data_IF_410163343905
#
_entry.id   IF_410163343905
#
_cell.length_a   1.000
_cell.length_b   1.000
_cell.length_c   1.000
_cell.angle_alpha   90.00
_cell.angle_beta   90.00
_cell.angle_gamma   90.00
#
_symmetry.space_group_name_H-M   'P 1'
#
loop_
_entity.id
_entity.type
_entity.pdbx_description
1 polymer ?
#
# COMPACT_ATOMS: atom_id res chain seq x y z
N UNK A 1 -31.82 23.60 30.49
CA UNK A 1 -30.06 24.24 31.27
C UNK A 1 -29.28 23.27 31.01
N UNK A 2 -29.53 21.80 32.10
CA UNK A 2 -28.10 21.19 32.00
C UNK A 2 -28.39 20.15 31.02
N UNK A 3 -29.32 19.77 30.49
CA UNK A 3 -29.71 18.78 29.12
C UNK A 3 -29.19 19.14 28.46
N UNK A 4 -29.53 20.65 27.75
CA UNK A 4 -28.89 21.32 26.22
C UNK A 4 -27.55 21.32 26.25
N UNK A 5 -26.82 22.17 27.88
CA UNK A 5 -25.36 22.26 27.63
C UNK A 5 -24.76 19.94 26.99
N UNK A 6 -25.28 19.31 27.75
CA UNK A 6 -24.79 17.69 27.72
C UNK A 6 -25.17 17.46 26.21
N UNK A 7 -26.04 18.16 25.49
CA UNK A 7 -26.44 17.81 23.63
C UNK A 7 -25.70 18.10 23.04
N UNK A 8 -25.25 19.94 23.65
CA UNK A 8 -24.13 20.55 22.38
C UNK A 8 -22.96 20.19 22.26
N UNK A 9 -22.60 19.87 24.16
CA UNK A 9 -21.47 18.96 23.86
C UNK A 9 -21.39 17.64 23.36
N UNK A 10 -21.97 16.31 23.35
CA UNK A 10 -22.08 15.12 22.62
C UNK A 10 -21.89 15.56 21.11
N UNK A 11 -22.28 16.52 20.18
CA UNK A 11 -22.57 17.08 19.65
C UNK A 11 -21.27 17.39 19.13
N UNK A 12 -20.44 18.50 19.58
CA UNK A 12 -19.07 18.88 19.18
C UNK A 12 -18.31 18.01 19.11
N UNK A 13 -17.98 16.67 20.25
CA UNK A 13 -17.60 15.30 20.29
C UNK A 13 -17.75 14.52 19.03
N UNK A 14 -18.81 14.22 18.71
CA UNK A 14 -19.23 13.76 17.25
C UNK A 14 -18.95 14.50 15.96
N UNK A 15 -18.72 15.62 16.31
CA UNK A 15 -18.17 16.24 15.14
C UNK A 15 -17.00 16.12 15.06
N UNK A 16 -16.27 16.63 15.79
CA UNK A 16 -14.18 16.20 16.47
C UNK A 16 -13.97 14.34 15.93
N UNK A 17 -14.72 13.43 15.78
CA UNK A 17 -15.15 12.05 15.94
C UNK A 17 -15.31 11.77 14.44
N UNK A 18 -16.19 12.31 14.12
CA UNK A 18 -16.42 12.67 12.38
C UNK A 18 -15.18 12.99 11.71
N UNK A 19 -14.39 14.01 11.91
CA UNK A 19 -13.35 14.94 11.10
C UNK A 19 -12.24 13.86 11.16
N UNK A 20 -12.13 13.36 12.55
CA UNK A 20 -11.03 12.30 12.80
C UNK A 20 -10.71 11.26 11.63
N UNK A 21 -12.38 10.30 11.89
CA UNK A 21 -12.40 9.22 11.16
C UNK A 21 -12.25 9.75 9.51
N UNK A 22 -12.62 10.67 8.83
CA UNK A 22 -12.38 11.19 7.77
C UNK A 22 -11.45 11.48 6.78
N UNK A 23 -10.57 11.92 7.94
CA UNK A 23 -9.24 11.71 7.93
C UNK A 23 -7.94 10.90 7.57
N UNK A 24 -8.81 9.66 8.87
CA UNK A 24 -7.45 8.50 8.82
C UNK A 24 -7.80 7.90 7.65
N UNK A 25 -9.57 7.88 6.99
CA UNK A 25 -10.09 7.41 5.27
C UNK A 25 -9.47 8.00 4.26
N UNK A 26 -9.12 9.32 4.25
CA UNK A 26 -8.65 9.70 3.30
C UNK A 26 -6.67 9.22 3.24
N UNK A 27 -6.47 9.13 4.67
CA UNK A 27 -5.16 8.63 4.83
C UNK A 27 -4.65 7.31 3.97
N UNK A 28 -5.74 6.49 3.60
CA UNK A 28 -5.58 5.19 3.32
C UNK A 28 -5.97 4.98 1.83
N UNK A 29 -6.33 6.03 1.44
CA UNK A 29 -6.61 6.11 -0.18
C UNK A 29 -4.79 6.63 -0.69
N UNK A 30 -4.18 7.27 -0.10
CA UNK A 30 -3.20 7.79 -0.97
C UNK A 30 -1.81 6.81 -1.40
N UNK A 31 -1.38 6.24 -2.07
CA UNK A 31 -0.61 4.86 -2.54
C UNK A 31 0.53 5.42 -2.05
N UNK A 32 1.50 5.08 -0.95
CA UNK A 32 2.77 4.45 0.19
C UNK A 32 3.41 4.33 -1.36
N UNK A 33 4.36 4.61 -2.21
CA UNK A 33 5.67 3.63 -2.95
C UNK A 33 6.57 3.67 -2.38
N UNK A 34 6.73 2.04 -2.39
CA UNK A 34 7.90 1.60 -1.50
C UNK A 34 8.58 1.04 -2.64
N UNK A 35 8.64 1.67 -3.69
CA UNK A 35 10.21 1.87 -4.38
C UNK A 35 10.80 3.02 -4.09
N UNK A 36 11.10 3.70 -3.63
CA UNK A 36 12.15 4.61 -3.19
C UNK A 36 12.54 4.59 -1.90
N UNK A 37 13.41 3.83 -1.40
CA UNK A 37 14.03 3.68 -0.08
C UNK A 37 15.27 3.27 -0.78
N UNK A 38 16.25 3.94 -1.32
CA UNK A 38 17.55 3.82 -1.61
C UNK A 38 18.00 2.48 -2.59
N UNK A 39 17.66 2.75 -3.93
CA UNK A 39 18.14 1.54 -4.95
C UNK A 39 19.55 1.83 -4.84
N UNK A 40 20.12 0.63 -4.21
CA UNK A 40 21.44 0.44 -4.38
C UNK A 40 22.09 -0.06 -5.94
N UNK A 41 22.32 0.68 -6.70
CA UNK A 41 22.53 0.14 -8.13
C UNK A 41 22.63 -1.37 -8.28
N UNK A 42 22.18 -1.77 -9.81
CA UNK A 42 22.59 -2.45 -10.27
C UNK A 42 21.79 -2.02 -11.70
N UNK A 43 22.79 -1.72 -13.05
CA UNK A 43 22.14 -1.89 -14.03
C UNK A 43 21.70 -3.39 -14.52
N UNK A 44 21.12 -3.25 -15.64
CA UNK A 44 21.04 -4.72 -16.47
C UNK A 44 21.57 -4.36 -17.71
N UNK A 45 22.99 -5.20 -17.73
CA UNK A 45 23.62 -5.37 -18.98
C UNK A 45 23.10 -5.31 -20.44
N UNK A 46 23.18 -4.94 -21.14
CA UNK A 46 22.51 -4.88 -22.21
C UNK A 46 22.98 -6.00 -23.46
N UNK A 47 21.72 -7.05 -23.61
CA UNK A 47 22.41 -8.43 -24.15
C UNK A 47 21.74 -8.76 -24.99
N UNK A 48 21.46 -8.55 -26.45
CA UNK A 48 21.38 -9.48 -27.35
C UNK A 48 19.73 -9.57 -28.24
N UNK A 49 19.92 -9.47 -29.49
CA UNK A 49 18.84 -8.78 -30.59
C UNK A 49 18.29 -10.28 -30.66
N UNK A 50 16.83 -10.85 -30.79
CA UNK A 50 16.25 -11.90 -31.27
C UNK A 50 14.93 -11.49 -31.39
N UNK A 51 14.08 -10.93 -32.76
CA UNK A 51 12.96 -10.59 -32.92
C UNK A 51 11.93 -11.69 -32.51
N UNK A 52 11.41 -11.56 -31.42
CA UNK A 52 10.30 -13.01 -31.13
C UNK A 52 8.57 -11.69 -30.44
N UNK A 53 7.50 -11.53 -30.90
CA UNK A 53 6.90 -10.89 -30.39
C UNK A 53 6.55 -9.82 -29.41
N UNK A 54 5.12 -9.70 -29.19
CA UNK A 54 5.02 -8.36 -28.33
C UNK A 54 4.92 -8.98 -26.75
N UNK A 55 6.56 -9.56 -26.06
CA UNK A 55 6.81 -9.89 -24.80
C UNK A 55 6.12 -8.81 -24.11
N UNK A 56 4.58 -8.81 -23.77
CA UNK A 56 4.09 -7.87 -22.80
C UNK A 56 4.90 -8.03 -21.26
N UNK A 57 6.56 -7.44 -21.34
CA UNK A 57 7.16 -7.03 -20.20
C UNK A 57 5.94 -6.80 -19.19
N UNK A 58 5.96 -7.73 -18.18
CA UNK A 58 5.12 -7.81 -16.78
C UNK A 58 5.23 -6.28 -16.03
N UNK A 59 4.93 -5.41 -15.84
CA UNK A 59 5.18 -3.93 -15.13
C UNK A 59 6.35 -4.64 -13.69
N UNK A 60 7.00 -3.98 -13.66
CA UNK A 60 8.27 -4.34 -12.60
C UNK A 60 7.58 -4.04 -11.61
N UNK A 61 6.45 -2.94 -11.59
CA UNK A 61 5.59 -2.90 -10.37
C UNK A 61 4.42 -3.35 -10.29
N UNK A 62 3.62 -3.42 -9.08
CA UNK A 62 2.36 -3.28 -9.23
C UNK A 62 1.52 -2.43 -8.14
N UNK A 63 0.40 -2.31 -7.92
CA UNK A 63 -0.62 -1.62 -7.21
C UNK A 63 -0.94 -2.64 -6.70
N UNK A 64 -1.40 -2.70 -5.21
CA UNK A 64 -1.65 -3.39 -4.84
C UNK A 64 -2.87 -3.10 -3.04
N UNK A 65 -3.68 -3.79 -2.82
CA UNK A 65 -4.01 -3.05 -1.43
C UNK A 65 -4.20 -4.33 -0.59
N UNK A 66 -3.59 -4.04 0.32
CA UNK A 66 -3.26 -5.30 1.38
C UNK A 66 -4.27 -5.79 2.09
N UNK A 67 -4.51 -6.72 2.52
CA UNK A 67 -5.83 -7.57 3.34
C UNK A 67 -6.14 -7.30 5.03
N UNK A 68 -4.89 -7.04 5.26
CA UNK A 68 -4.52 -7.06 6.99
C UNK A 68 -2.75 -6.31 6.98
N UNK A 69 -2.87 -6.13 8.36
CA UNK A 69 -1.94 -5.16 8.83
C UNK A 69 -0.55 -6.22 8.99
N UNK A 70 0.94 -6.16 8.48
CA UNK A 70 1.85 -6.59 8.38
C UNK A 70 2.68 -6.37 8.48
N UNK A 71 3.94 -6.46 9.80
CA UNK A 71 4.77 -6.13 10.29
C UNK A 71 6.08 -6.43 9.94
N UNK A 72 7.18 -6.17 9.70
CA UNK A 72 8.19 -6.73 9.62
C UNK A 72 8.77 -7.61 8.35
N UNK A 73 7.95 -7.70 7.22
CA UNK A 73 7.74 -8.41 6.58
C UNK A 73 9.12 -8.72 5.02
N UNK A 74 9.76 -9.79 5.86
CA UNK A 74 11.18 -9.57 4.79
C UNK A 74 10.86 -10.47 3.58
N UNK A 75 10.87 -9.64 2.56
CA UNK A 75 10.54 -10.52 0.97
C UNK A 75 11.83 -10.11 0.35
N UNK A 76 12.64 -11.03 -0.26
CA UNK A 76 13.69 -11.20 -0.88
C UNK A 76 15.17 -10.45 0.38
N UNK A 77 16.21 -10.49 -0.11
CA UNK A 77 17.67 -10.22 0.58
C UNK A 77 17.21 -8.54 1.27
N UNK A 78 17.34 -8.72 2.10
CA UNK A 78 17.52 -6.70 3.00
C UNK A 78 16.16 -6.20 2.92
N UNK A 79 15.45 -7.00 2.25
CA UNK A 79 14.27 -5.56 2.11
C UNK A 79 13.04 -5.98 3.16
N UNK A 80 13.16 -5.22 4.27
CA UNK A 80 12.32 -5.30 5.24
C UNK A 80 10.27 -3.97 4.72
N UNK A 81 9.65 -4.59 4.69
CA UNK A 81 8.26 -3.93 4.42
C UNK A 81 7.63 -3.76 5.33
N UNK A 82 6.85 -2.44 5.76
CA UNK A 82 5.72 -2.46 6.80
C UNK A 82 4.27 -2.07 5.53
N UNK A 83 3.46 -3.28 5.95
CA UNK A 83 2.26 -2.93 5.33
C UNK A 83 0.89 -2.89 6.42
N UNK A 84 -0.05 -2.02 5.98
CA UNK A 84 -1.33 -1.89 6.63
C UNK A 84 -2.46 -2.03 6.10
N UNK A 85 -3.25 -2.71 6.90
CA UNK A 85 -4.60 -3.66 6.67
C UNK A 85 -5.66 -2.04 5.69
N UNK A 86 -5.76 -2.56 4.08
CA UNK A 86 -6.73 -1.51 3.67
C UNK A 86 -6.01 -0.56 2.79
N UNK A 87 -4.41 -0.30 3.15
CA UNK A 87 -3.57 0.63 2.53
C UNK A 87 -3.41 0.07 0.75
N UNK A 88 -3.49 1.29 0.08
CA UNK A 88 -2.93 0.92 -1.23
C UNK A 88 -1.46 0.89 -0.68
N UNK A 89 -0.64 0.15 -1.67
CA UNK A 89 1.02 0.06 -1.64
C UNK A 89 1.58 -0.53 -3.20
N UNK A 90 2.44 0.62 -3.85
CA UNK A 90 3.24 0.18 -5.25
C UNK A 90 4.02 -0.58 -4.94
N UNK A 91 4.08 -1.82 -5.35
CA UNK A 91 5.52 -2.80 -5.22
C UNK A 91 5.88 -3.47 -6.04
N UNK A 92 7.38 -4.10 -6.20
CA UNK A 92 7.39 -4.60 -7.35
C UNK A 92 6.76 -6.20 -7.39
N UNK A 93 6.99 -6.27 -8.63
CA UNK A 93 5.96 -7.41 -8.91
C UNK A 93 6.41 -9.06 -8.14
N UNK A 94 7.27 -9.45 -7.90
CA UNK A 94 7.45 -10.28 -7.05
C UNK A 94 6.98 -10.35 -5.57
N UNK A 95 7.11 -9.24 -5.51
CA UNK A 95 6.64 -8.76 -3.92
C UNK A 95 4.88 -9.27 -3.76
N UNK A 96 4.45 -8.37 -4.89
CA UNK A 96 2.78 -8.68 -5.06
C UNK A 96 2.63 -10.07 -5.44
N UNK A 97 3.44 -10.46 -6.20
CA UNK A 97 3.11 -12.34 -6.19
C UNK A 97 3.31 -13.11 -4.77
N UNK A 98 4.07 -12.63 -4.45
CA UNK A 98 4.61 -13.47 -3.10
C UNK A 98 3.19 -12.98 -1.94
N UNK A 99 2.68 -11.58 -1.54
CA UNK A 99 1.33 -11.70 -0.91
C UNK A 99 0.18 -12.08 -1.47
N UNK A 100 0.01 -12.10 -3.16
CA UNK A 100 -0.90 -12.44 -3.74
C UNK A 100 -1.44 -14.12 -3.11
N UNK A 101 -0.10 -14.83 -3.29
CA UNK A 101 0.07 -16.08 -3.42
C UNK A 101 -0.55 -16.58 -1.67
N UNK A 102 0.28 -15.49 -0.87
CA UNK A 102 -0.19 -15.97 0.82
C UNK A 102 -1.76 -15.22 0.77
N UNK A 103 -2.34 -14.79 0.29
CA UNK A 103 -4.08 -14.15 0.34
C UNK A 103 -3.95 -13.28 0.87
N UNK A 104 -2.80 -12.34 0.91
CA UNK A 104 -3.15 -11.21 1.49
C UNK A 104 -3.32 -9.90 0.41
N UNK A 105 -3.35 -10.49 -0.65
CA UNK A 105 -3.94 -8.99 -1.03
C UNK A 105 -5.61 -8.78 -1.75
N UNK A 106 -5.90 -7.99 -1.42
CA UNK A 106 -7.69 -7.68 -1.58
C UNK A 106 -7.78 -7.31 -3.05
N UNK A 107 -7.02 -6.68 -3.89
CA UNK A 107 -7.36 -6.32 -4.94
C UNK A 107 -6.01 -5.94 -5.57
N UNK A 108 -5.58 -6.05 -7.43
CA UNK A 108 -5.07 -5.04 -8.09
C UNK A 108 -5.66 -3.66 -8.20
N UNK A 109 -4.77 -2.98 -8.92
CA UNK A 109 -4.81 -1.96 -9.06
C UNK A 109 -4.17 -1.43 -9.75
#
# INVERSE_FOLDING_TARGET
MLMEQHKEELIARQEEVSLRNAMSTASLDVPVDLTSAEAVSVAPAEGDDDVAAPVQIAPDFATIRVACDLEHVTIGQGNVYEFREGQVYKVPMNVALHLHNLGYVWQWL
#
